data_IF_616612170363
#
_entry.id   IF_616612170363
#
_cell.length_a   1.000
_cell.length_b   1.000
_cell.length_c   1.000
_cell.angle_alpha   90.00
_cell.angle_beta   90.00
_cell.angle_gamma   90.00
#
_symmetry.space_group_name_H-M   'P 1'
#
loop_
_entity.id
_entity.type
_entity.pdbx_description
1 polymer ?
#
# COMPACT_ATOMS: atom_id res chain seq x y z
N UNK A 1 63.35 7.67 -44.36
CA UNK A 1 64.08 7.71 -43.15
C UNK A 1 62.72 7.71 -41.76
N UNK A 2 62.55 6.37 -41.33
CA UNK A 2 61.84 6.20 -40.39
C UNK A 2 61.35 7.05 -38.83
N UNK A 3 60.45 8.12 -38.75
CA UNK A 3 60.43 7.84 -37.34
C UNK A 3 59.05 7.41 -37.20
N UNK A 4 58.44 6.41 -36.00
CA UNK A 4 57.56 5.95 -35.48
C UNK A 4 56.83 6.20 -33.97
N UNK A 5 55.92 6.81 -33.91
CA UNK A 5 55.84 7.37 -32.53
C UNK A 5 54.18 6.79 -31.82
N UNK A 6 53.64 5.99 -31.35
CA UNK A 6 53.51 5.43 -30.64
C UNK A 6 51.57 6.20 -30.15
N UNK A 7 50.90 5.62 -30.30
CA UNK A 7 49.55 6.03 -29.85
C UNK A 7 49.84 6.08 -27.96
N UNK A 8 48.49 6.65 -27.35
CA UNK A 8 47.91 6.33 -25.88
C UNK A 8 46.34 6.09 -26.16
N UNK A 9 46.01 5.10 -26.46
CA UNK A 9 44.57 4.53 -24.98
C UNK A 9 43.66 5.47 -24.76
N UNK A 10 42.57 5.12 -24.96
CA UNK A 10 40.90 5.80 -24.82
C UNK A 10 41.10 5.59 -23.27
N UNK A 11 40.84 6.90 -23.29
CA UNK A 11 39.33 6.80 -21.66
C UNK A 11 38.14 6.99 -22.15
N UNK A 12 37.48 5.65 -22.66
CA UNK A 12 35.83 5.86 -22.29
C UNK A 12 35.35 6.00 -21.19
N UNK A 13 34.65 6.97 -21.01
CA UNK A 13 34.14 7.44 -19.22
C UNK A 13 33.02 6.18 -19.20
N UNK A 14 32.96 5.39 -18.75
CA UNK A 14 32.15 4.44 -18.25
C UNK A 14 31.01 4.99 -17.30
N UNK A 15 29.66 5.17 -18.01
CA UNK A 15 28.30 5.57 -17.24
C UNK A 15 28.64 4.87 -15.70
N UNK A 16 28.62 6.09 -14.82
CA UNK A 16 28.20 5.33 -13.81
C UNK A 16 26.95 5.28 -12.92
N UNK A 17 26.80 3.86 -12.72
CA UNK A 17 25.83 3.14 -12.56
C UNK A 17 24.71 3.71 -10.75
N UNK A 18 24.27 4.74 -11.02
CA UNK A 18 24.09 5.16 -9.78
C UNK A 18 22.76 5.82 -10.09
N UNK A 19 22.06 6.18 -11.51
CA UNK A 19 21.23 6.48 -11.53
C UNK A 19 19.66 5.80 -12.07
N UNK A 20 20.04 4.35 -12.60
CA UNK A 20 18.85 3.41 -13.06
C UNK A 20 17.88 2.53 -12.20
N UNK A 21 18.40 2.61 -10.90
CA UNK A 21 17.27 2.51 -9.59
C UNK A 21 16.45 3.95 -9.45
N UNK A 22 16.86 4.55 -9.79
CA UNK A 22 15.65 5.80 -9.16
C UNK A 22 15.09 6.33 -10.57
N UNK A 23 15.44 6.54 -11.77
CA UNK A 23 14.84 6.32 -12.64
C UNK A 23 13.56 5.30 -12.89
N UNK A 24 13.95 3.95 -12.88
CA UNK A 24 13.28 3.04 -12.74
C UNK A 24 12.13 3.05 -11.87
N UNK A 25 12.21 3.83 -10.62
CA UNK A 25 11.53 3.88 -10.09
C UNK A 25 10.05 4.65 -10.13
N UNK A 26 10.94 6.22 -10.45
CA UNK A 26 10.18 7.19 -11.28
C UNK A 26 9.17 6.76 -12.22
N UNK A 27 10.11 5.94 -13.24
CA UNK A 27 8.74 5.12 -13.91
C UNK A 27 7.41 4.16 -13.78
N UNK A 28 8.33 3.62 -12.45
CA UNK A 28 7.00 2.74 -12.10
C UNK A 28 5.67 2.98 -11.13
N UNK A 29 6.46 4.39 -10.35
CA UNK A 29 5.62 5.55 -10.14
C UNK A 29 4.44 6.08 -10.99
N UNK A 30 5.54 6.13 -12.34
CA UNK A 30 4.65 6.62 -13.49
C UNK A 30 3.77 5.87 -14.11
N UNK A 31 3.37 4.86 -13.59
CA UNK A 31 2.20 3.50 -13.93
C UNK A 31 1.60 2.96 -12.64
N UNK A 32 1.70 3.51 -11.58
CA UNK A 32 0.24 3.59 -10.23
C UNK A 32 -1.21 4.40 -11.32
N UNK A 33 -2.29 3.67 -11.73
CA UNK A 33 -3.72 4.47 -12.00
C UNK A 33 -3.84 5.69 -10.98
N UNK A 34 -4.39 6.69 -11.25
CA UNK A 34 -5.10 7.66 -10.17
C UNK A 34 -6.42 7.67 -10.60
N UNK A 35 -7.34 7.82 -9.39
CA UNK A 35 -8.90 8.19 -9.31
C UNK A 35 -8.83 9.38 -8.82
N UNK A 36 -9.95 9.86 -9.13
CA UNK A 36 -10.47 10.38 -8.32
C UNK A 36 -12.40 10.67 -8.05
N UNK A 37 -13.05 9.38 -8.54
CA UNK A 37 -14.40 9.49 -8.28
C UNK A 37 -14.69 9.37 -7.35
N UNK A 38 -16.13 9.75 -7.34
CA UNK A 38 -16.55 10.31 -5.74
C UNK A 38 -16.84 8.87 -4.65
N UNK A 39 -17.12 7.61 -5.24
CA UNK A 39 -16.89 6.65 -4.48
C UNK A 39 -15.92 6.09 -4.30
N UNK A 40 -14.38 5.91 -4.64
CA UNK A 40 -13.45 6.10 -3.95
C UNK A 40 -12.98 6.94 -2.96
N UNK A 41 -13.07 8.26 -3.35
CA UNK A 41 -13.24 9.25 -2.75
C UNK A 41 -13.78 9.09 -1.45
N UNK A 42 -15.29 8.71 -1.29
CA UNK A 42 -16.27 8.39 -0.23
C UNK A 42 -15.39 7.54 0.81
N UNK A 43 -14.87 6.06 -0.32
CA UNK A 43 -14.46 4.79 0.51
C UNK A 43 -13.00 5.19 1.04
N UNK A 44 -12.01 6.25 0.99
CA UNK A 44 -11.06 6.62 1.62
C UNK A 44 -11.43 7.43 2.23
N UNK A 45 -12.28 8.12 2.51
CA UNK A 45 -12.55 9.30 3.60
C UNK A 45 -13.34 8.92 5.19
N UNK A 46 -13.67 7.22 4.41
CA UNK A 46 -13.81 6.30 5.67
C UNK A 46 -12.82 5.46 6.18
N UNK A 47 -11.87 5.04 5.24
CA UNK A 47 -10.50 4.83 5.65
C UNK A 47 -9.73 5.70 6.46
N UNK A 48 -10.08 6.96 6.39
CA UNK A 48 -8.96 8.27 6.84
C UNK A 48 -9.76 8.22 8.10
N UNK A 49 -10.95 8.14 8.77
CA UNK A 49 -11.83 8.12 10.33
C UNK A 49 -11.17 6.74 10.72
N UNK A 50 -11.33 5.46 9.87
CA UNK A 50 -10.62 4.60 10.87
C UNK A 50 -9.51 4.71 11.24
N UNK A 51 -8.42 5.16 10.28
CA UNK A 51 -7.03 5.35 10.91
C UNK A 51 -7.00 6.43 11.94
N UNK A 52 -7.73 7.60 11.88
CA UNK A 52 -7.67 8.41 13.57
C UNK A 52 -8.08 7.81 14.52
N UNK A 53 -8.43 6.92 14.40
CA UNK A 53 -9.70 5.52 16.06
C UNK A 53 -7.99 4.94 16.41
N UNK A 54 -6.68 5.03 15.75
CA UNK A 54 -5.30 4.43 16.32
C UNK A 54 -4.81 5.26 17.10
N UNK A 55 -4.20 4.79 18.55
CA UNK A 55 -3.64 5.55 19.25
C UNK A 55 -1.92 5.18 18.11
N UNK A 56 -1.23 6.67 18.20
CA UNK A 56 0.00 7.29 17.86
C UNK A 56 0.98 6.51 18.38
N UNK A 57 1.84 6.10 18.03
CA UNK A 57 3.27 5.74 18.65
C UNK A 57 4.49 6.12 18.00
N UNK A 58 5.27 6.33 18.48
CA UNK A 58 6.53 6.69 17.46
C UNK A 58 7.12 5.72 16.39
N UNK A 59 7.07 4.27 16.48
CA UNK A 59 7.56 3.05 15.98
C UNK A 59 6.77 2.45 14.97
N UNK A 60 5.17 2.77 14.62
CA UNK A 60 4.41 2.24 13.62
C UNK A 60 3.30 3.92 12.96
N UNK A 61 3.09 3.96 12.22
CA UNK A 61 2.26 4.46 11.06
C UNK A 61 0.75 4.40 12.12
N UNK A 62 -0.21 5.43 11.96
CA UNK A 62 -1.72 5.51 11.86
C UNK A 62 -1.99 5.04 10.75
N UNK A 63 -3.08 3.58 10.22
CA UNK A 63 -3.29 3.34 9.45
C UNK A 63 -4.90 2.84 9.20
N UNK A 64 -5.42 3.65 8.21
CA UNK A 64 -6.99 2.49 8.23
C UNK A 64 -7.14 1.90 6.99
N UNK A 65 -7.94 1.12 6.80
CA UNK A 65 -8.62 -0.14 5.82
C UNK A 65 -9.88 -0.43 5.93
N UNK A 66 -10.13 -0.45 4.70
CA UNK A 66 -12.25 -0.64 4.16
C UNK A 66 -11.87 -1.75 3.17
N UNK A 67 -12.91 -2.07 3.31
CA UNK A 67 -13.01 -3.55 2.50
C UNK A 67 -14.64 -3.89 1.97
N UNK A 68 -15.20 -3.00 0.85
CA UNK A 68 -16.41 -3.21 0.11
C UNK A 68 -16.17 -4.57 -1.18
N UNK A 69 -17.96 -4.56 -1.42
CA UNK A 69 -18.27 -5.32 -2.47
C UNK A 69 -17.72 -4.37 -3.98
N UNK A 70 -17.32 -4.89 -4.90
CA UNK A 70 -16.31 -4.09 -5.66
C UNK A 70 -17.57 -3.34 -6.59
N UNK A 71 -16.96 -1.61 -6.65
CA UNK A 71 -17.84 -0.76 -7.11
C UNK A 71 -18.84 -0.32 -6.22
N UNK A 72 -19.06 -0.92 -4.92
CA UNK A 72 -20.19 -0.29 -3.94
C UNK A 72 -19.26 0.61 -3.03
N UNK A 73 -20.25 1.00 -2.32
CA UNK A 73 -20.14 1.42 -0.88
C UNK A 73 -20.67 0.75 0.20
N UNK A 74 -20.86 -0.74 -0.14
CA UNK A 74 -21.36 -1.79 0.63
C UNK A 74 -20.30 -2.70 1.74
N UNK A 75 -19.93 -1.79 2.65
CA UNK A 75 -19.00 -2.27 3.65
C UNK A 75 -19.02 -3.66 4.08
N UNK A 76 -17.62 -4.56 3.41
CA UNK A 76 -17.90 -5.90 4.59
C UNK A 76 -16.96 -5.85 5.80
N UNK A 77 -16.28 -5.49 5.64
CA UNK A 77 -14.80 -5.59 6.82
C UNK A 77 -14.39 -4.16 6.88
N UNK A 78 -13.77 -3.78 7.92
CA UNK A 78 -12.98 -2.45 7.99
C UNK A 78 -11.73 -3.15 9.66
N UNK A 79 -10.69 -2.05 9.56
CA UNK A 79 -9.73 -2.51 9.87
C UNK A 79 -8.52 -1.16 10.48
N UNK A 80 -8.02 -0.95 11.48
CA UNK A 80 -7.02 0.26 11.89
C UNK A 80 -5.61 -0.49 12.64
N UNK A 81 -4.98 0.60 12.51
CA UNK A 81 -3.53 -0.26 13.12
C UNK A 81 -3.71 -0.62 14.50
N UNK A 82 -3.22 -1.42 14.94
CA UNK A 82 -3.45 -2.16 16.73
C UNK A 82 -4.79 -2.06 16.99
N UNK A 83 -5.94 -2.44 16.23
CA UNK A 83 -7.46 -2.55 16.85
C UNK A 83 -7.60 -3.76 17.01
N UNK A 84 -6.49 -4.69 16.70
CA UNK A 84 -6.68 -5.93 17.04
C UNK A 84 -4.91 -6.10 18.17
N UNK A 85 -5.21 -7.09 18.74
CA UNK A 85 -3.97 -7.66 19.63
C UNK A 85 -2.89 -8.05 18.84
N UNK A 86 -1.15 -7.88 19.30
CA UNK A 86 -0.67 -8.56 18.60
C UNK A 86 0.03 -7.71 17.44
N UNK A 87 0.41 -6.45 17.61
CA UNK A 87 0.65 -5.50 16.95
C UNK A 87 -0.06 -5.41 15.61
N UNK A 88 -0.92 -5.95 15.01
CA UNK A 88 -1.63 -6.00 14.11
C UNK A 88 -1.74 -4.29 13.07
N UNK A 89 -1.46 -4.36 11.83
CA UNK A 89 -1.70 -3.51 10.86
C UNK A 89 -3.36 -3.40 10.17
N UNK A 90 -3.54 -2.42 9.81
CA UNK A 90 -4.93 -2.21 9.30
C UNK A 90 -5.49 -3.37 8.75
N UNK A 91 -4.88 -3.55 7.63
CA UNK A 91 -5.31 -4.47 6.41
C UNK A 91 -5.36 -5.95 6.66
N UNK A 92 -4.58 -6.06 7.98
CA UNK A 92 -4.40 -7.46 8.51
C UNK A 92 -5.60 -7.93 9.46
N UNK A 93 -6.07 -6.41 10.04
CA UNK A 93 -7.21 -6.46 10.84
C UNK A 93 -8.74 -6.94 10.03
N UNK A 94 -8.46 -6.29 9.17
CA UNK A 94 -9.83 -5.80 8.04
C UNK A 94 -10.07 -7.58 7.49
N UNK A 95 -8.88 -8.23 6.95
CA UNK A 95 -8.91 -9.60 6.56
C UNK A 95 -9.06 -10.59 7.56
N UNK A 96 -8.29 -10.32 9.12
CA UNK A 96 -8.88 -11.03 9.90
C UNK A 96 -10.55 -11.31 10.57
N UNK A 97 -11.31 -9.85 10.73
CA UNK A 97 -12.28 -9.94 11.06
C UNK A 97 -13.30 -10.25 10.13
N UNK A 98 -12.87 -10.81 8.26
CA UNK A 98 -13.85 -10.71 7.35
C UNK A 98 -13.75 -12.21 7.50
N UNK A 99 -12.53 -12.88 7.93
CA UNK A 99 -12.47 -14.35 8.24
C UNK A 99 -13.06 -15.02 8.96
N UNK A 100 -13.21 -14.14 10.09
CA UNK A 100 -13.81 -14.88 11.89
C UNK A 100 -15.21 -15.09 11.70
N UNK A 101 -15.89 -13.93 10.19
CA UNK A 101 -17.30 -14.14 10.26
C UNK A 101 -17.76 -12.80 11.36
N UNK A 102 -16.99 -12.46 11.70
CA UNK A 102 -17.43 -10.89 12.57
C UNK A 102 -18.74 -9.83 11.85
N UNK A 103 -18.32 -9.97 10.58
CA UNK A 103 -19.03 -9.35 9.00
C UNK A 103 -20.00 -10.32 9.12
N UNK A 104 -21.37 -9.80 8.97
CA UNK A 104 -22.72 -9.90 9.24
C UNK A 104 -22.86 -11.42 7.86
N UNK A 105 -22.75 -12.66 7.78
CA UNK A 105 -22.44 -12.90 6.70
C UNK A 105 -20.88 -13.18 5.76
N UNK A 106 -20.57 -13.90 5.39
CA UNK A 106 -19.47 -13.85 4.60
C UNK A 106 -19.72 -13.62 3.41
N UNK A 107 -19.52 -12.50 2.86
CA UNK A 107 -19.71 -12.08 1.30
C UNK A 107 -19.30 -12.89 0.19
N UNK A 108 -19.91 -12.35 -1.03
CA UNK A 108 -19.30 -13.55 -2.26
C UNK A 108 -19.25 -12.57 -3.24
N UNK A 109 -18.60 -12.76 -4.19
CA UNK A 109 -18.01 -12.06 -5.44
C UNK A 109 -16.51 -11.13 -4.98
N UNK A 110 -16.51 -10.24 -6.01
CA UNK A 110 -14.90 -9.17 -6.03
C UNK A 110 -15.34 -7.94 -4.40
N UNK A 111 -14.07 -8.05 -4.14
CA UNK A 111 -13.66 -7.50 -2.99
C UNK A 111 -12.97 -5.82 -3.67
N UNK A 112 -13.29 -4.77 -3.21
CA UNK A 112 -11.80 -3.45 -3.12
C UNK A 112 -11.58 -3.28 -1.36
N UNK A 113 -10.38 -3.14 -1.70
CA UNK A 113 -9.78 -2.55 -0.31
C UNK A 113 -9.03 -1.38 -0.73
N UNK A 114 -9.44 -0.71 0.36
CA UNK A 114 -9.48 0.88 0.20
C UNK A 114 -8.26 0.69 1.66
N UNK A 115 -7.01 1.34 1.88
CA UNK A 115 -6.27 1.75 2.76
C UNK A 115 -5.69 3.01 2.46
N UNK A 116 -5.28 3.67 3.74
CA UNK A 116 -4.76 4.90 3.74
C UNK A 116 -3.32 5.46 3.29
N UNK A 117 -2.51 3.78 3.32
CA UNK A 117 -1.23 3.77 3.01
C UNK A 117 -1.27 2.42 2.40
N UNK A 118 0.22 2.42 1.75
CA UNK A 118 0.68 1.47 0.94
C UNK A 118 0.44 -0.10 1.81
N UNK A 119 -0.13 -0.94 1.60
CA UNK A 119 0.08 -1.99 2.16
C UNK A 119 1.94 -2.51 2.31
N UNK A 120 2.52 -2.78 3.23
CA UNK A 120 3.98 -2.85 3.79
C UNK A 120 4.22 -4.46 3.07
N UNK A 121 5.32 -4.12 2.50
CA UNK A 121 6.25 -5.68 1.94
C UNK A 121 7.13 -6.00 2.82
N UNK A 122 7.17 -5.41 4.03
CA UNK A 122 8.34 -5.70 5.19
C UNK A 122 7.35 -4.98 6.36
N UNK A 123 7.50 -6.33 7.74
CA UNK A 123 7.85 -5.72 8.70
C UNK A 123 8.83 -5.66 9.79
N UNK A 124 9.07 -5.28 10.55
CA UNK A 124 10.42 -5.04 11.18
C UNK A 124 9.82 -5.93 12.97
N UNK A 125 8.50 -6.44 12.63
CA UNK A 125 8.12 -6.97 13.90
C UNK A 125 8.24 -8.34 13.70
N UNK A 126 8.64 -8.86 12.75
CA UNK A 126 9.08 -10.37 11.68
C UNK A 126 7.20 -10.50 11.31
N UNK A 127 6.08 -9.92 11.62
CA UNK A 127 4.77 -10.41 11.59
C UNK A 127 4.71 -10.51 9.63
N UNK A 128 3.58 -11.48 9.38
CA UNK A 128 3.58 -11.41 7.83
C UNK A 128 3.10 -10.08 6.94
N UNK A 129 3.98 -9.25 6.15
CA UNK A 129 3.33 -8.03 5.62
C UNK A 129 1.99 -8.26 5.12
N UNK A 130 1.80 -7.11 4.83
CA UNK A 130 0.32 -6.70 4.48
C UNK A 130 0.14 -6.84 3.01
N UNK A 131 1.22 -6.78 1.98
CA UNK A 131 1.11 -7.44 1.31
C UNK A 131 0.98 -9.02 0.88
N UNK A 132 1.65 -9.50 1.49
CA UNK A 132 1.42 -11.43 1.73
C UNK A 132 0.04 -11.59 1.83
N UNK A 133 -0.33 -11.28 2.96
CA UNK A 133 -1.72 -10.93 3.06
C UNK A 133 -2.57 -11.38 2.75
N UNK A 134 -2.62 -10.44 1.65
CA UNK A 134 -3.38 -9.29 0.83
C UNK A 134 -3.47 -10.83 -0.69
N UNK A 135 -2.11 -11.22 -0.63
CA UNK A 135 -2.17 -12.36 -1.67
C UNK A 135 -2.60 -13.44 -1.62
N UNK A 136 -2.31 -13.81 -0.11
CA UNK A 136 -2.68 -15.21 0.47
C UNK A 136 -4.01 -14.98 0.93
N UNK A 137 -4.94 -14.47 1.08
CA UNK A 137 -6.19 -14.08 0.97
C UNK A 137 -6.88 -14.34 0.01
N UNK A 138 -6.28 -14.11 -1.12
CA UNK A 138 -6.60 -14.25 -2.35
C UNK A 138 -6.64 -16.09 -3.16
N UNK A 139 -5.42 -16.47 -2.74
CA UNK A 139 -5.51 -17.82 -3.31
C UNK A 139 -5.50 -18.66 -1.82
N UNK A 140 -6.16 -18.22 -0.92
CA UNK A 140 -6.96 -19.49 0.34
C UNK A 140 -8.24 -19.71 -0.79
N UNK A 141 -8.68 -20.96 -0.37
CA UNK A 141 -10.09 -21.75 -0.99
C UNK A 141 -10.80 -21.20 -0.70
N UNK A 142 -11.04 -20.18 -0.91
CA UNK A 142 -12.51 -19.00 -0.59
C UNK A 142 -13.26 -19.37 -1.95
N UNK A 143 -13.34 -20.13 -2.79
CA UNK A 143 -13.68 -19.97 -4.37
C UNK A 143 -14.60 -18.90 -4.94
N UNK A 144 -15.43 -18.24 -3.84
CA UNK A 144 -16.17 -17.24 -4.32
C UNK A 144 -15.52 -15.52 -3.43
N UNK A 145 -14.65 -15.44 -3.05
CA UNK A 145 -13.94 -14.22 -2.69
C UNK A 145 -12.69 -14.14 -2.48
N UNK A 146 -12.62 -12.71 -3.47
CA UNK A 146 -10.96 -12.46 -3.96
C UNK A 146 -11.17 -10.69 -3.85
N UNK A 147 -10.08 -10.14 -2.99
CA UNK A 147 -9.73 -9.00 -3.27
C UNK A 147 -9.28 -8.83 -4.80
N UNK A 148 -9.81 -7.67 -5.71
CA UNK A 148 -9.79 -7.73 -7.19
C UNK A 148 -8.76 -6.60 -7.13
N UNK A 149 -8.98 -4.99 -6.36
CA UNK A 149 -8.98 -3.88 -6.48
C UNK A 149 -8.23 -3.18 -5.21
N UNK A 150 -7.28 -2.72 -5.33
CA UNK A 150 -6.98 -1.84 -4.45
C UNK A 150 -6.78 -0.46 -4.79
N UNK A 151 -7.14 0.61 -3.42
CA UNK A 151 -7.47 2.08 -3.23
C UNK A 151 -6.26 2.83 -2.45
N UNK A 152 -5.17 3.29 -2.81
CA UNK A 152 -4.03 3.47 -1.87
C UNK A 152 -4.23 5.21 -1.53
N UNK A 153 -4.26 5.75 -0.69
CA UNK A 153 -4.05 7.19 -0.01
C UNK A 153 -3.07 7.83 -0.24
N UNK A 154 -1.78 7.17 -0.37
CA UNK A 154 -0.41 7.82 -0.24
C UNK A 154 0.67 6.25 -0.30
N UNK A 155 1.33 6.43 -1.37
CA UNK A 155 2.44 5.32 -1.27
C UNK A 155 3.45 5.67 -0.29
N UNK A 156 3.79 4.29 0.47
CA UNK A 156 4.58 4.11 2.16
C UNK A 156 5.80 5.77 1.74
N UNK A 157 6.23 6.16 2.45
CA UNK A 157 7.23 7.48 2.54
C UNK A 157 8.69 6.60 2.72
N UNK A 158 9.44 6.90 2.11
CA UNK A 158 10.96 6.19 2.10
C UNK A 158 11.57 6.08 3.76
N UNK A 159 11.44 6.99 4.46
CA UNK A 159 12.13 7.27 5.82
C UNK A 159 11.77 6.07 6.99
N UNK A 160 10.75 5.20 6.88
CA UNK A 160 10.34 4.43 7.81
C UNK A 160 11.57 2.81 7.19
N UNK A 161 10.73 2.31 6.18
CA UNK A 161 11.28 0.96 5.82
C UNK A 161 11.12 1.35 4.32
N UNK A 162 11.93 0.72 3.39
CA UNK A 162 12.05 0.66 1.71
C UNK A 162 11.12 -0.28 1.31
N UNK A 163 9.87 0.16 1.43
CA UNK A 163 8.54 -0.60 0.50
C UNK A 163 8.45 -0.85 -0.80
N UNK A 164 7.96 -2.49 -1.45
CA UNK A 164 8.29 -2.25 -2.51
C UNK A 164 6.31 -3.31 -2.31
N UNK A 165 5.57 -2.81 -1.73
CA UNK A 165 4.41 -3.55 -1.95
C UNK A 165 2.82 -3.13 -2.69
N UNK A 166 3.47 -1.67 -3.27
CA UNK A 166 2.43 -1.58 -4.92
C UNK A 166 2.86 -2.78 -5.65
N UNK A 167 3.97 -2.53 -6.13
CA UNK A 167 5.52 -3.15 -7.37
C UNK A 167 4.91 -4.90 -7.25
N UNK A 168 5.10 -5.60 -5.54
CA UNK A 168 4.47 -6.68 -5.28
C UNK A 168 3.39 -7.56 -5.56
N UNK A 169 2.28 -6.32 -5.59
CA UNK A 169 0.65 -6.71 -5.67
C UNK A 169 0.24 -6.83 -7.28
N UNK A 170 0.74 -5.33 -7.87
CA UNK A 170 0.59 -5.48 -9.04
C UNK A 170 1.81 -6.75 -9.89
N UNK A 171 2.32 -6.74 -9.46
CA UNK A 171 3.02 -8.24 -10.24
C UNK A 171 2.30 -9.45 -10.05
N UNK A 172 1.65 -9.41 -9.20
CA UNK A 172 0.27 -10.56 -9.00
C UNK A 172 -0.73 -10.48 -9.53
N UNK A 173 -0.66 -9.74 -10.41
CA UNK A 173 -2.24 -9.47 -11.43
C UNK A 173 -3.65 -8.21 -10.24
N UNK A 174 -2.70 -7.83 -9.58
CA UNK A 174 -4.02 -6.88 -9.03
C UNK A 174 -3.82 -5.28 -9.56
N UNK A 175 -5.09 -5.04 -9.70
CA UNK A 175 -5.31 -3.67 -9.96
C UNK A 175 -5.20 -2.66 -8.40
N UNK A 176 -4.33 -1.95 -9.23
CA UNK A 176 -4.01 -0.77 -8.06
C UNK A 176 -4.15 0.60 -8.27
N UNK A 177 -5.19 1.62 -7.26
CA UNK A 177 -5.23 2.63 -7.88
C UNK A 177 -4.48 3.65 -6.62
N UNK A 178 -4.28 5.10 -7.08
CA UNK A 178 -3.95 5.86 -6.49
C UNK A 178 -5.52 6.57 -6.24
N UNK A 179 -6.03 6.85 -4.94
CA UNK A 179 -6.70 8.09 -4.82
C UNK A 179 -6.28 10.08 -4.22
N UNK A 180 -6.19 10.33 -5.65
CA UNK A 180 -5.75 11.42 -5.63
C UNK A 180 -6.61 12.67 -4.00
N UNK A 181 -5.12 13.75 -3.81
CA UNK A 181 -5.97 14.57 -3.26
C UNK A 181 -5.93 14.17 -1.56
N UNK A 182 -6.01 13.49 -1.33
CA UNK A 182 -5.48 12.85 -0.07
C UNK A 182 -4.13 12.54 0.76
N UNK A 183 -3.47 12.44 0.12
CA UNK A 183 -1.92 12.24 0.41
C UNK A 183 -1.41 13.07 1.60
N UNK A 184 -1.26 14.20 1.76
CA UNK A 184 -1.13 14.98 2.96
C UNK A 184 -1.53 14.80 4.17
N UNK A 185 -3.02 14.55 3.78
CA UNK A 185 -3.77 14.23 5.34
C UNK A 185 -3.69 12.48 5.59
N UNK A 186 -3.53 11.83 4.86
CA UNK A 186 -2.58 10.16 5.25
C UNK A 186 -1.84 10.20 5.60
N UNK A 187 -0.52 11.56 5.41
CA UNK A 187 0.67 11.30 6.24
C UNK A 187 0.78 11.63 7.23
N UNK A 188 -0.13 13.19 7.54
CA UNK A 188 -0.39 13.64 9.03
C UNK A 188 -1.15 12.58 9.94
N UNK A 189 -2.11 12.07 9.26
CA UNK A 189 -2.80 11.20 10.21
C UNK A 189 -1.86 9.48 10.42
N UNK A 190 -1.08 9.05 9.46
CA UNK A 190 -0.19 8.23 9.67
C UNK A 190 0.74 8.34 10.94
N UNK A 191 1.53 9.86 10.73
CA UNK A 191 2.28 10.06 11.79
C UNK A 191 1.96 10.71 13.18
N UNK A 192 0.48 10.72 13.44
CA UNK A 192 -0.13 11.26 14.57
C UNK A 192 -0.33 12.85 14.96
N UNK A 193 -0.30 12.77 13.52
CA UNK A 193 0.25 15.01 13.53
C UNK A 193 -0.99 15.53 12.95
N UNK A 194 -2.42 14.69 12.94
CA UNK A 194 -3.35 15.36 13.12
C UNK A 194 -4.26 16.28 14.71
N UNK A 195 -3.81 17.43 13.99
CA UNK A 195 -4.28 18.37 15.37
C UNK A 195 -5.81 18.72 15.10
N UNK A 196 -6.58 18.20 14.24
CA UNK A 196 -8.15 18.32 14.54
C UNK A 196 -8.93 17.25 15.41
N UNK A 197 -8.41 16.75 17.14
CA UNK A 197 -9.02 16.31 17.72
C UNK A 197 -9.45 17.44 18.43
N UNK A 198 -10.70 18.07 18.15
CA UNK A 198 -11.29 19.29 18.78
C UNK A 198 -13.11 19.00 18.95
#
# INVERSE_FOLDING_TARGET
>A
MHVTTTSPVQVDRKPRGGDCVQEIRLFLRSKMITTSDELHFECMRKAIALARLSKPIPTAFCVGCLMTKTGTLEVVSTGYSRELEGNTHAEQCAIMKLLDGRSASMPTGDLDLYTTMEPCSVRLSGNKPCADLILEFNRSHHPHLRIKNIYLGVVEPDDFVNCDGVKKLQDSGLTIFQVIGFKEECLKIARGEDTNSS
#
